data_IF_048053953452
#
_entry.id   IF_048053953452
#
_cell.length_a   1.000
_cell.length_b   1.000
_cell.length_c   1.000
_cell.angle_alpha   90.00
_cell.angle_beta   90.00
_cell.angle_gamma   90.00
#
_symmetry.space_group_name_H-M   'P 1'
#
loop_
_entity.id
_entity.type
_entity.pdbx_description
1 polymer ?
#
# COMPACT_ATOMS: atom_id res chain seq x y z
N UNK A 1 -34.24 48.49 55.49
CA UNK A 1 -33.24 47.96 55.98
C UNK A 1 -32.25 47.74 54.65
N UNK A 2 -31.56 49.22 55.04
CA UNK A 2 -30.03 49.32 54.66
C UNK A 2 -29.45 48.45 53.58
N UNK A 3 -28.72 49.40 52.93
CA UNK A 3 -27.48 48.94 51.66
C UNK A 3 -26.51 49.37 52.40
N UNK A 4 -24.92 48.93 51.86
CA UNK A 4 -23.88 49.40 51.23
C UNK A 4 -23.12 48.90 51.02
N UNK A 5 -22.17 49.33 49.69
CA UNK A 5 -20.94 49.26 49.11
C UNK A 5 -20.05 48.32 49.19
N UNK A 6 -19.19 47.93 48.21
CA UNK A 6 -17.93 48.70 47.61
C UNK A 6 -17.28 47.67 46.89
N UNK A 7 -16.72 47.69 45.50
CA UNK A 7 -15.31 48.19 45.15
C UNK A 7 -15.17 47.42 43.50
N UNK A 8 -15.53 48.02 42.65
CA UNK A 8 -14.23 48.96 41.52
C UNK A 8 -13.05 47.93 41.73
N UNK A 9 -12.87 47.72 39.96
CA UNK A 9 -10.82 47.13 39.54
C UNK A 9 -11.08 47.14 38.39
N UNK A 10 -11.22 48.08 37.35
CA UNK A 10 -11.11 48.23 35.84
C UNK A 10 -9.52 48.36 35.96
N UNK A 11 -9.39 46.82 34.48
CA UNK A 11 -8.14 47.05 34.37
C UNK A 11 -7.98 48.10 33.16
N UNK A 12 -6.58 49.06 33.41
CA UNK A 12 -6.28 49.60 31.66
C UNK A 12 -5.73 49.35 30.68
N UNK A 13 -5.99 49.68 29.60
CA UNK A 13 -5.40 49.21 28.76
C UNK A 13 -4.56 50.28 28.21
N UNK A 14 -3.12 49.79 28.05
CA UNK A 14 -1.65 50.34 27.48
C UNK A 14 -1.89 50.81 26.15
N UNK A 15 -2.38 51.75 25.67
CA UNK A 15 -1.77 52.73 24.16
C UNK A 15 -0.51 52.92 24.72
N UNK A 16 0.66 52.10 23.34
CA UNK A 16 1.75 52.64 23.47
C UNK A 16 2.33 53.17 21.92
N UNK A 17 1.23 53.98 21.31
CA UNK A 17 1.70 55.08 20.50
C UNK A 17 3.57 55.32 20.03
N UNK A 18 4.19 54.51 19.29
CA UNK A 18 5.13 55.14 18.85
C UNK A 18 5.30 54.73 16.95
N UNK A 19 5.02 55.80 16.48
CA UNK A 19 5.15 56.00 14.91
C UNK A 19 6.25 56.05 14.93
N UNK A 20 7.33 54.84 14.00
CA UNK A 20 8.32 54.92 13.35
C UNK A 20 7.89 54.45 11.60
N UNK A 21 8.00 55.25 10.80
CA UNK A 21 7.64 54.92 9.75
C UNK A 21 9.48 54.33 9.52
N UNK A 22 9.21 53.28 8.89
CA UNK A 22 10.41 52.57 8.25
C UNK A 22 10.30 52.75 6.74
N UNK A 23 10.99 53.32 6.18
CA UNK A 23 11.23 53.62 4.76
C UNK A 23 11.99 52.34 4.34
N UNK A 24 11.80 51.19 3.22
CA UNK A 24 12.16 50.23 2.82
C UNK A 24 13.38 50.73 1.60
N UNK A 25 14.58 50.71 2.60
CA UNK A 25 15.86 51.11 1.82
C UNK A 25 16.97 50.10 1.77
N UNK A 26 16.98 49.03 1.07
CA UNK A 26 18.48 48.34 0.42
C UNK A 26 18.45 47.17 1.11
N UNK A 27 17.78 45.85 0.79
CA UNK A 27 18.30 44.46 1.06
C UNK A 27 20.05 44.49 0.65
N UNK A 28 20.81 44.37 1.72
CA UNK A 28 21.97 44.60 1.38
C UNK A 28 22.67 42.66 1.04
N UNK A 29 22.77 42.81 -0.52
CA UNK A 29 23.52 41.41 -0.44
C UNK A 29 24.96 41.05 -0.35
N UNK A 30 25.02 40.37 0.81
CA UNK A 30 25.82 40.05 1.49
C UNK A 30 25.62 38.26 1.60
N UNK A 31 26.17 38.16 0.73
CA UNK A 31 27.35 36.25 0.78
C UNK A 31 26.00 35.29 2.15
N UNK A 32 26.30 34.17 1.18
CA UNK A 32 26.52 32.77 1.67
C UNK A 32 26.71 31.61 0.23
N UNK A 33 27.78 31.52 0.59
CA UNK A 33 28.39 30.77 -1.03
C UNK A 33 28.53 29.28 0.03
N UNK A 34 27.45 29.16 0.54
CA UNK A 34 27.50 27.85 1.94
C UNK A 34 26.28 27.18 1.25
N UNK A 35 25.83 28.10 0.86
CA UNK A 35 23.91 27.23 0.33
C UNK A 35 24.04 26.98 -1.44
N UNK A 36 25.37 27.49 -2.28
CA UNK A 36 25.26 26.81 -3.02
C UNK A 36 26.53 25.29 -3.22
N UNK A 37 27.21 25.31 -2.35
CA UNK A 37 27.94 24.27 -1.99
C UNK A 37 27.00 22.44 -1.48
N UNK A 38 25.59 22.58 -0.91
CA UNK A 38 25.07 21.49 -0.64
C UNK A 38 23.91 21.26 -1.52
N UNK A 39 23.74 22.11 -2.38
CA UNK A 39 22.61 22.35 -3.67
C UNK A 39 23.05 20.97 -4.97
N UNK A 40 24.42 21.11 -5.01
CA UNK A 40 25.24 20.15 -5.78
C UNK A 40 25.86 18.72 -5.34
N UNK A 41 25.38 18.55 -4.21
CA UNK A 41 26.04 17.49 -3.56
C UNK A 41 25.01 16.29 -3.40
N UNK A 42 23.76 16.70 -3.11
CA UNK A 42 22.62 15.95 -3.34
C UNK A 42 21.96 14.86 -4.37
N UNK A 43 22.08 15.19 -5.49
CA UNK A 43 21.44 14.65 -6.92
C UNK A 43 22.30 12.79 -7.37
N UNK A 44 23.29 12.63 -6.29
CA UNK A 44 24.00 11.53 -7.12
C UNK A 44 23.92 10.40 -5.20
N UNK A 45 22.90 10.13 -5.38
CA UNK A 45 22.51 9.08 -4.13
C UNK A 45 22.47 7.76 -5.25
N UNK A 46 23.77 7.48 -5.14
CA UNK A 46 24.07 6.45 -6.24
C UNK A 46 23.65 5.06 -6.79
N UNK A 47 23.61 4.38 -7.63
CA UNK A 47 23.10 3.09 -7.91
C UNK A 47 23.87 2.14 -6.67
N UNK A 48 24.76 2.42 -6.16
CA UNK A 48 25.36 1.43 -5.09
C UNK A 48 24.48 1.25 -4.03
N UNK A 49 23.65 2.25 -3.66
CA UNK A 49 22.65 2.24 -2.80
C UNK A 49 21.63 1.65 -3.41
N UNK A 50 20.51 1.47 -4.02
CA UNK A 50 20.10 1.01 -4.47
C UNK A 50 20.14 -0.60 -5.07
N UNK A 51 21.42 -1.32 -5.32
CA UNK A 51 22.46 -2.31 -5.15
C UNK A 51 21.89 -2.59 -3.58
N UNK A 52 22.66 -2.26 -3.10
CA UNK A 52 22.74 -2.57 -1.68
C UNK A 52 21.38 -2.79 -0.78
N UNK A 53 20.10 -2.34 -1.20
CA UNK A 53 18.91 -2.19 -0.87
C UNK A 53 18.66 -3.74 -1.22
N UNK A 54 18.47 -3.87 -2.46
CA UNK A 54 18.33 -5.19 -3.29
C UNK A 54 18.54 -6.23 -2.70
N UNK A 55 19.75 -6.23 -2.32
CA UNK A 55 20.69 -7.48 -1.57
C UNK A 55 20.72 -7.13 -0.41
N UNK A 56 19.98 -6.61 -0.08
CA UNK A 56 20.09 -6.48 1.87
C UNK A 56 19.65 -7.83 2.52
N UNK A 57 19.74 -8.27 3.58
CA UNK A 57 19.32 -9.82 3.95
C UNK A 57 17.40 -9.44 4.43
N UNK A 58 17.35 -8.35 4.73
CA UNK A 58 15.69 -8.02 4.81
C UNK A 58 15.18 -8.57 3.16
N UNK A 59 15.81 -7.87 2.63
CA UNK A 59 15.08 -7.56 1.00
C UNK A 59 15.30 -8.99 0.80
N UNK A 60 16.27 -9.81 0.75
CA UNK A 60 16.09 -11.47 0.66
C UNK A 60 15.38 -12.21 1.05
N UNK A 61 15.04 -11.85 2.39
CA UNK A 61 13.93 -12.60 3.47
C UNK A 61 12.82 -12.55 2.47
N UNK A 62 12.29 -10.52 2.42
CA UNK A 62 11.52 -10.62 1.90
C UNK A 62 10.72 -11.40 0.83
N UNK A 63 11.80 -11.69 -0.39
CA UNK A 63 11.94 -12.17 -1.51
C UNK A 63 11.18 -13.48 -1.50
N UNK A 64 12.03 -14.32 -0.62
CA UNK A 64 12.11 -15.70 0.18
C UNK A 64 10.49 -16.00 0.53
N UNK A 65 9.79 -14.52 1.03
CA UNK A 65 8.62 -15.08 1.65
C UNK A 65 7.78 -14.67 0.76
N UNK A 66 7.95 -14.27 -0.23
CA UNK A 66 7.15 -13.54 -1.46
C UNK A 66 7.12 -15.18 -2.65
N UNK A 67 8.57 -15.55 -3.10
CA UNK A 67 8.34 -17.02 -3.75
C UNK A 67 7.61 -17.85 -3.07
N UNK A 68 7.80 -18.29 -1.64
CA UNK A 68 7.11 -19.12 -1.00
C UNK A 68 5.45 -19.22 -1.03
N UNK A 69 4.88 -17.58 -0.85
CA UNK A 69 3.73 -16.99 -0.98
C UNK A 69 2.98 -17.42 -2.41
N UNK A 70 4.00 -17.15 -3.11
CA UNK A 70 3.45 -17.50 -4.39
C UNK A 70 3.14 -19.04 -5.19
N UNK A 71 4.16 -19.89 -4.52
CA UNK A 71 4.03 -21.14 -4.14
C UNK A 71 2.83 -22.20 -3.82
N UNK A 72 2.92 -21.03 -2.22
CA UNK A 72 1.72 -21.67 -1.73
C UNK A 72 0.22 -21.32 -2.40
N UNK A 73 -0.25 -19.82 -3.24
CA UNK A 73 -1.22 -19.44 -3.71
C UNK A 73 -1.22 -20.64 -5.46
N UNK A 74 -0.61 -21.15 -5.81
CA UNK A 74 -0.63 -22.30 -7.07
C UNK A 74 -0.81 -23.30 -6.49
N UNK A 75 -0.33 -23.78 -5.08
CA UNK A 75 -0.68 -25.41 -4.99
C UNK A 75 -2.17 -25.09 -4.16
N UNK A 76 -2.91 -23.95 -3.97
CA UNK A 76 -4.40 -23.60 -2.97
C UNK A 76 -5.01 -23.59 -4.13
N UNK A 77 -4.41 -22.96 -5.79
CA UNK A 77 -5.43 -23.07 -6.09
C UNK A 77 -5.68 -24.39 -7.15
N UNK A 78 -4.93 -25.48 -6.78
CA UNK A 78 -5.00 -26.48 -7.90
C UNK A 78 -5.73 -27.24 -6.82
N UNK A 79 -5.87 -27.15 -5.34
CA UNK A 79 -6.17 -27.81 -4.36
C UNK A 79 -7.83 -27.71 -4.59
N UNK A 80 -7.73 -26.49 -4.71
CA UNK A 80 -9.30 -25.95 -4.54
C UNK A 80 -9.94 -26.10 -5.74
N UNK A 81 -9.25 -25.98 -7.07
CA UNK A 81 -10.05 -26.38 -8.57
C UNK A 81 -10.09 -28.20 -8.82
N UNK A 82 -9.15 -28.91 -8.02
CA UNK A 82 -9.74 -30.24 -7.93
C UNK A 82 -10.71 -30.49 -6.78
N UNK A 83 -11.06 -29.87 -5.89
CA UNK A 83 -12.40 -29.98 -4.94
C UNK A 83 -13.21 -29.90 -5.55
N UNK A 84 -13.02 -28.79 -6.42
CA UNK A 84 -14.70 -27.97 -7.35
C UNK A 84 -14.84 -28.97 -8.44
N UNK A 85 -14.00 -29.90 -8.62
CA UNK A 85 -14.35 -30.73 -9.89
C UNK A 85 -15.38 -31.88 -9.12
N UNK A 86 -15.03 -32.08 -7.95
CA UNK A 86 -15.93 -33.31 -7.14
C UNK A 86 -17.08 -32.71 -6.62
N UNK A 87 -17.56 -31.12 -6.44
CA UNK A 87 -18.40 -31.19 -5.52
C UNK A 87 -19.23 -29.84 -6.14
N UNK A 88 -19.06 -28.31 -6.23
CA UNK A 88 -19.38 -26.75 -7.15
C UNK A 88 -18.31 -26.06 -6.82
N UNK A 89 -18.16 -25.14 -7.64
CA UNK A 89 -16.60 -24.06 -7.45
C UNK A 89 -17.18 -23.19 -6.73
N UNK A 90 -18.56 -22.66 -6.20
CA UNK A 90 -19.20 -22.12 -4.92
C UNK A 90 -19.34 -22.91 -3.64
N UNK A 91 -19.34 -23.92 -3.47
CA UNK A 91 -19.22 -24.71 -2.23
C UNK A 91 -17.99 -25.03 -1.87
N UNK A 92 -17.28 -25.74 -2.86
CA UNK A 92 -15.35 -25.79 -2.42
C UNK A 92 -14.82 -24.34 -1.97
N UNK A 93 -15.07 -23.23 -2.15
CA UNK A 93 -15.04 -21.63 -2.64
C UNK A 93 -15.09 -21.45 -0.87
N UNK A 94 -16.59 -21.52 -0.49
CA UNK A 94 -17.06 -21.57 0.79
C UNK A 94 -16.27 -22.29 1.87
N UNK A 95 -16.12 -23.49 1.57
CA UNK A 95 -15.45 -24.56 2.53
C UNK A 95 -14.06 -23.97 2.90
N UNK A 96 -13.26 -23.82 1.75
CA UNK A 96 -12.38 -23.52 1.89
C UNK A 96 -11.73 -22.47 2.01
N UNK A 97 -12.46 -21.26 2.30
CA UNK A 97 -12.36 -19.73 2.55
C UNK A 97 -12.88 -19.69 3.94
N UNK A 98 -13.61 -20.32 4.40
CA UNK A 98 -14.33 -20.88 5.79
C UNK A 98 -13.02 -21.32 6.40
N UNK A 99 -12.75 -22.31 6.35
CA UNK A 99 -11.47 -22.92 6.89
C UNK A 99 -9.97 -21.65 7.01
N UNK A 100 -9.88 -21.16 5.90
CA UNK A 100 -8.92 -19.73 5.76
C UNK A 100 -9.22 -19.27 7.20
N UNK A 101 -10.55 -18.64 7.00
CA UNK A 101 -10.93 -17.55 7.67
C UNK A 101 -10.63 -18.36 9.52
N UNK A 102 -10.80 -19.25 9.79
CA UNK A 102 -10.60 -19.63 11.20
C UNK A 102 -9.23 -19.97 11.53
N UNK A 103 -8.52 -19.91 10.51
CA UNK A 103 -6.80 -20.15 10.62
C UNK A 103 -6.42 -18.90 10.99
N UNK A 104 -7.01 -18.19 9.75
CA UNK A 104 -6.15 -16.43 10.25
C UNK A 104 -6.88 -16.02 11.50
N UNK A 105 -8.06 -16.18 11.64
CA UNK A 105 -8.59 -15.85 13.22
C UNK A 105 -7.73 -16.29 14.36
N UNK A 106 -7.28 -17.32 14.42
CA UNK A 106 -6.73 -17.73 15.44
C UNK A 106 -5.17 -17.36 15.39
N UNK A 107 -4.59 -17.10 14.26
CA UNK A 107 -3.52 -15.81 13.99
C UNK A 107 -3.64 -14.97 14.72
N UNK A 108 -4.68 -14.56 14.28
CA UNK A 108 -4.81 -12.62 14.90
C UNK A 108 -5.26 -12.49 16.19
N UNK A 109 -5.31 -14.02 16.56
CA UNK A 109 -5.88 -14.07 18.42
C UNK A 109 -4.52 -14.05 18.83
N UNK A 110 -4.07 -14.42 19.15
CA UNK A 110 -2.02 -14.81 19.43
C UNK A 110 -1.53 -13.48 18.62
N UNK A 111 -1.34 -13.02 17.70
CA UNK A 111 -1.12 -11.70 17.45
C UNK A 111 -1.61 -10.49 18.74
N UNK A 112 -2.79 -10.53 18.49
CA UNK A 112 -3.70 -9.55 19.26
C UNK A 112 -3.20 -9.84 20.59
N UNK A 113 -2.87 -10.90 21.52
CA UNK A 113 -2.85 -11.19 23.01
C UNK A 113 -1.10 -11.18 23.10
N UNK A 114 -0.24 -11.39 22.18
CA UNK A 114 1.32 -11.66 22.44
C UNK A 114 1.83 -10.32 22.04
N UNK A 115 1.65 -9.79 20.93
CA UNK A 115 2.37 -8.76 19.86
C UNK A 115 1.75 -7.23 19.99
N UNK A 116 0.41 -7.66 20.70
CA UNK A 116 -0.27 -5.62 20.90
C UNK A 116 -0.02 -5.16 19.23
N UNK A 117 -0.06 -5.83 17.76
CA UNK A 117 0.31 -4.94 17.17
C UNK A 117 -0.50 -4.06 16.57
N UNK A 118 -2.24 -4.76 16.20
CA UNK A 118 -3.44 -3.87 16.34
C UNK A 118 -4.24 -3.59 17.19
N UNK A 119 -5.16 -2.78 17.19
CA UNK A 119 -6.09 -1.91 18.80
C UNK A 119 -7.15 -1.75 17.33
N UNK A 120 -8.21 -1.91 18.21
CA UNK A 120 -9.61 -1.93 18.08
C UNK A 120 -10.15 -0.43 17.41
N UNK A 121 -9.06 0.53 17.82
CA UNK A 121 -9.33 1.76 17.43
C UNK A 121 -8.87 2.10 16.23
N UNK A 122 -7.87 1.07 15.59
CA UNK A 122 -6.96 1.91 14.30
C UNK A 122 -7.93 1.21 12.87
N UNK A 123 -8.59 0.09 13.96
CA UNK A 123 -10.17 -0.40 12.26
C UNK A 123 -10.97 0.84 12.46
N UNK A 124 -11.32 1.32 13.11
CA UNK A 124 -12.61 2.63 13.21
C UNK A 124 -12.26 3.78 12.61
N UNK A 125 -10.72 3.71 11.96
CA UNK A 125 -10.70 5.07 11.23
C UNK A 125 -10.18 4.62 9.69
N UNK A 126 -10.51 3.23 9.18
CA UNK A 126 -10.53 2.52 7.81
C UNK A 126 -11.81 3.13 7.59
N UNK A 127 -11.65 3.47 6.42
CA UNK A 127 -12.21 4.11 5.08
C UNK A 127 -13.12 2.77 4.66
N UNK A 128 -14.41 3.36 4.17
CA UNK A 128 -15.23 2.03 3.96
C UNK A 128 -14.90 1.16 2.83
N UNK A 129 -13.86 1.84 1.76
CA UNK A 129 -13.38 1.24 0.46
C UNK A 129 -12.65 0.48 0.61
N UNK A 130 -11.69 0.36 2.05
CA UNK A 130 -10.44 -0.63 2.56
C UNK A 130 -11.11 -1.68 2.87
N UNK A 131 -12.59 -2.05 3.38
CA UNK A 131 -13.18 -2.85 3.50
C UNK A 131 -13.30 -3.82 1.59
N UNK A 132 -13.67 -3.00 0.75
CA UNK A 132 -13.80 -3.35 -0.06
C UNK A 132 -13.01 -4.57 -0.41
N UNK A 133 -12.05 -4.68 -0.05
CA UNK A 133 -10.69 -5.94 -0.09
C UNK A 133 -10.97 -7.40 0.05
N UNK A 134 -12.35 -7.64 1.07
CA UNK A 134 -12.85 -8.99 1.44
C UNK A 134 -13.80 -9.03 0.16
N UNK A 135 -14.32 -8.49 -0.56
CA UNK A 135 -15.39 -8.83 -1.50
C UNK A 135 -14.14 -8.97 -2.87
N UNK A 136 -13.10 -8.71 -3.29
CA UNK A 136 -12.68 -8.58 -4.12
C UNK A 136 -11.26 -10.43 -4.32
N UNK A 137 -11.01 -10.50 -3.18
CA UNK A 137 -10.99 -11.62 -2.71
C UNK A 137 -11.55 -12.79 -2.60
N UNK A 138 -12.55 -12.78 -2.20
CA UNK A 138 -13.59 -13.80 -2.20
C UNK A 138 -14.28 -13.94 -4.20
N UNK A 139 -14.15 -13.26 -4.46
CA UNK A 139 -14.49 -13.08 -6.41
C UNK A 139 -13.14 -13.45 -6.52
N UNK A 140 -12.02 -12.99 -6.79
CA UNK A 140 -10.98 -13.68 -6.85
C UNK A 140 -11.02 -15.34 -6.71
N UNK A 141 -11.15 -16.02 -5.58
CA UNK A 141 -11.08 -17.33 -5.29
C UNK A 141 -12.17 -17.91 -6.02
N UNK A 142 -13.10 -17.54 -6.03
CA UNK A 142 -14.45 -18.32 -7.33
C UNK A 142 -14.05 -18.37 -8.49
N UNK A 143 -13.76 -17.04 -9.35
CA UNK A 143 -13.38 -16.78 -11.02
C UNK A 143 -12.17 -17.78 -10.93
N UNK A 144 -11.14 -17.64 -10.31
CA UNK A 144 -9.82 -18.56 -10.31
C UNK A 144 -10.50 -19.98 -10.58
N UNK A 145 -10.89 -20.26 -9.21
CA UNK A 145 -11.28 -21.61 -9.21
C UNK A 145 -12.19 -22.13 -10.38
N UNK A 146 -12.73 -21.53 -10.80
CA UNK A 146 -13.75 -21.90 -11.58
C UNK A 146 -12.73 -21.83 -13.39
N UNK A 147 -12.27 -21.03 -13.97
CA UNK A 147 -11.23 -20.96 -14.46
C UNK A 147 -10.85 -21.80 -14.31
N UNK A 148 -9.83 -22.75 -13.22
CA UNK A 148 -9.03 -23.86 -13.32
C UNK A 148 -9.31 -25.05 -13.47
N UNK A 149 -10.75 -25.04 -13.39
CA UNK A 149 -11.62 -26.36 -14.24
C UNK A 149 -11.92 -26.62 -15.42
N UNK A 150 -12.17 -25.40 -15.92
CA UNK A 150 -11.60 -25.23 -17.61
C UNK A 150 -10.74 -24.96 -18.39
N UNK A 151 -9.14 -24.93 -17.80
CA UNK A 151 -8.38 -23.99 -18.26
C UNK A 151 -7.17 -24.41 -17.23
N UNK A 152 -6.17 -24.52 -18.28
CA UNK A 152 -4.68 -24.88 -17.29
C UNK A 152 -4.31 -24.19 -16.65
N UNK A 153 -3.82 -24.78 -15.16
CA UNK A 153 -2.82 -24.20 -14.19
C UNK A 153 -2.60 -22.56 -14.90
N UNK A 154 -1.15 -23.17 -15.79
CA UNK A 154 -0.07 -21.63 -16.10
C UNK A 154 -1.09 -21.11 -16.78
N UNK A 155 -1.53 -20.99 -17.76
CA UNK A 155 -2.61 -20.11 -18.34
C UNK A 155 -3.57 -19.45 -17.27
N UNK A 156 -4.10 -19.52 -16.26
CA UNK A 156 -4.89 -18.91 -15.84
C UNK A 156 -3.94 -18.24 -14.69
N UNK A 157 -3.09 -18.78 -14.07
CA UNK A 157 -2.88 -17.97 -13.20
C UNK A 157 -1.29 -16.69 -14.21
N UNK A 158 -0.69 -17.43 -14.85
CA UNK A 158 -0.08 -16.61 -16.02
C UNK A 158 -1.21 -15.20 -16.08
N UNK A 159 -2.57 -15.40 -16.78
CA UNK A 159 -3.41 -14.71 -16.78
C UNK A 159 -3.87 -13.32 -15.87
N UNK A 160 -3.49 -14.28 -14.96
CA UNK A 160 -4.13 -13.22 -13.53
C UNK A 160 -2.86 -12.43 -12.70
N UNK A 161 -2.05 -13.25 -12.69
CA UNK A 161 -1.18 -12.17 -12.80
C UNK A 161 -0.34 -10.71 -13.91
N UNK A 162 -0.27 -11.14 -15.06
CA UNK A 162 -0.72 -10.20 -16.04
C UNK A 162 -1.84 -9.09 -15.52
N UNK A 163 -3.12 -9.27 -15.31
CA UNK A 163 -4.24 -8.52 -15.28
C UNK A 163 -3.87 -7.66 -13.78
N UNK A 164 -3.22 -8.46 -12.41
CA UNK A 164 -2.62 -7.67 -11.19
C UNK A 164 -1.56 -6.76 -11.59
N UNK A 165 -0.66 -6.87 -12.63
CA UNK A 165 0.34 -6.34 -13.06
C UNK A 165 -0.15 -4.82 -13.18
N UNK A 166 -0.94 -5.16 -14.57
CA UNK A 166 -1.18 -3.80 -15.15
C UNK A 166 -2.88 -2.69 -14.16
N UNK A 167 -3.18 -3.40 -13.51
CA UNK A 167 -4.07 -3.12 -12.94
C UNK A 167 -3.32 -2.02 -11.44
N UNK A 168 -2.11 -3.00 -11.33
CA UNK A 168 -0.96 -2.43 -10.56
C UNK A 168 -0.26 -0.99 -10.84
N UNK A 169 -0.27 -1.28 -11.77
CA UNK A 169 0.41 0.24 -12.71
C UNK A 169 -0.04 1.12 -12.66
N UNK A 170 -1.91 0.74 -13.43
CA UNK A 170 -2.70 1.95 -13.55
C UNK A 170 -3.04 2.97 -12.00
N UNK A 171 -3.32 1.87 -10.94
CA UNK A 171 -3.35 2.40 -9.57
C UNK A 171 -1.90 3.50 -9.36
N UNK A 172 -0.43 2.99 -9.27
CA UNK A 172 0.23 3.61 -8.84
C UNK A 172 0.57 4.42 -10.04
N UNK A 173 -0.35 4.97 -11.15
CA UNK A 173 0.07 6.11 -12.14
C UNK A 173 -1.01 6.94 -11.67
N UNK A 174 -2.14 6.25 -11.67
CA UNK A 174 -3.34 7.44 -11.06
C UNK A 174 -3.36 7.98 -9.84
N UNK A 175 -2.34 7.53 -9.29
CA UNK A 175 -2.73 7.69 -7.43
C UNK A 175 -4.11 7.00 -6.89
N UNK A 176 -4.59 6.15 -7.45
CA UNK A 176 -5.80 5.28 -6.58
C UNK A 176 -5.91 4.75 -5.32
N UNK A 177 -6.59 4.59 -4.45
CA UNK A 177 -6.70 4.58 -3.35
C UNK A 177 -5.64 4.70 -2.19
N UNK A 178 -5.79 6.15 -2.43
CA UNK A 178 -4.77 6.90 -1.51
C UNK A 178 -3.28 6.61 -1.71
N UNK A 179 -2.77 5.90 -2.58
CA UNK A 179 -1.32 5.35 -2.93
C UNK A 179 -0.78 6.74 -3.40
N UNK A 180 0.54 6.91 -2.80
CA UNK A 180 1.44 7.41 -3.57
C UNK A 180 1.63 7.39 -5.20
N UNK A 181 1.13 8.44 -5.55
CA UNK A 181 1.02 9.04 -7.56
C UNK A 181 3.10 8.28 -7.64
N UNK A 182 3.19 7.04 -8.17
CA UNK A 182 4.15 6.86 -9.05
C UNK A 182 4.64 7.36 -10.52
N UNK A 183 5.42 7.83 -10.85
CA UNK A 183 5.47 7.88 -12.38
C UNK A 183 5.71 6.08 -12.82
N UNK A 184 4.97 6.09 -14.00
CA UNK A 184 5.75 4.93 -14.66
C UNK A 184 6.38 4.87 -15.67
N UNK A 185 7.57 4.36 -15.16
CA UNK A 185 9.07 4.22 -15.94
C UNK A 185 8.87 3.57 -17.00
N UNK A 186 9.61 3.74 -17.95
CA UNK A 186 9.81 3.37 -19.33
C UNK A 186 10.37 1.28 -19.26
N UNK A 187 11.02 1.42 -18.19
CA UNK A 187 11.38 -0.12 -17.65
C UNK A 187 10.77 -0.46 -16.98
N UNK A 188 9.68 -0.72 -16.45
CA UNK A 188 8.21 -0.78 -15.61
C UNK A 188 7.36 -1.50 -17.16
N UNK A 189 6.89 -0.44 -17.72
CA UNK A 189 6.27 -0.67 -18.80
C UNK A 189 6.41 -1.79 -19.79
N UNK A 190 8.33 -1.83 -20.13
CA UNK A 190 8.78 -2.87 -20.93
C UNK A 190 8.44 -4.23 -20.26
N UNK A 191 8.12 -4.31 -18.72
CA UNK A 191 8.63 -5.66 -17.73
C UNK A 191 7.16 -6.16 -17.95
N UNK A 192 5.99 -4.85 -17.86
CA UNK A 192 4.57 -5.19 -18.15
C UNK A 192 4.38 -5.99 -19.85
N UNK A 193 4.96 -5.50 -20.92
CA UNK A 193 5.02 -6.07 -21.60
C UNK A 193 5.45 -7.33 -22.08
N UNK A 194 6.11 -7.25 -21.60
CA UNK A 194 7.06 -8.97 -22.03
C UNK A 194 6.49 -9.93 -20.97
N UNK A 195 5.77 -9.37 -20.03
CA UNK A 195 5.32 -10.51 -19.15
C UNK A 195 3.26 -10.68 -19.86
N UNK A 196 3.19 -9.45 -20.69
CA UNK A 196 2.05 -10.10 -21.61
C UNK A 196 2.23 -10.58 -22.73
N UNK A 197 3.66 -10.42 -23.02
CA UNK A 197 3.97 -11.51 -24.56
C UNK A 197 3.85 -13.05 -24.29
N UNK A 198 4.51 -13.03 -22.87
CA UNK A 198 5.22 -14.14 -22.41
C UNK A 198 3.57 -15.14 -21.93
N UNK A 199 2.74 -14.33 -21.50
CA UNK A 199 1.46 -15.20 -21.59
C UNK A 199 0.27 -15.53 -22.31
N UNK A 200 0.85 -14.51 -23.84
CA UNK A 200 0.37 -14.83 -25.07
C UNK A 200 0.89 -16.05 -25.52
N UNK A 201 2.09 -16.30 -25.69
CA UNK A 201 2.37 -17.23 -25.80
C UNK A 201 2.35 -18.45 -25.13
N UNK A 202 2.18 -18.89 -23.98
CA UNK A 202 1.39 -19.51 -22.90
C UNK A 202 0.15 -19.98 -22.96
N UNK A 203 -0.34 -18.99 -23.49
CA UNK A 203 -2.26 -19.87 -24.22
C UNK A 203 -2.22 -20.29 -25.36
N UNK A 204 -1.13 -19.25 -26.56
CA UNK A 204 -1.42 -20.31 -27.36
C UNK A 204 -0.96 -21.50 -28.56
N UNK A 205 -0.35 -21.97 -27.25
CA UNK A 205 0.63 -23.13 -27.15
C UNK A 205 -0.43 -24.63 -26.21
#
# INVERSE_FOLDING_TARGET
>A
MDSPTTSVGSVPAKLDNEGSIETPGKATVTDSPTILASSGQQRHSNTRDFIRRFFSAAALLDYVILIAAGAALGIQAGANSRLAVLTDGYFTSFICQGVGMVVLSAMAIVDYMFFHKTTMAELKSADWWEWSGFVWGVLFVVLNTLALVRLGPAEVLGIVVGAQLITACVIDHFGWLHMPKRKLSIWRALGVLILIASIVVMVLW
#
